data_IF_982982967835
#
_entry.id   IF_982982967835
#
_cell.length_a   1.000
_cell.length_b   1.000
_cell.length_c   1.000
_cell.angle_alpha   90.00
_cell.angle_beta   90.00
_cell.angle_gamma   90.00
#
_symmetry.space_group_name_H-M   'P 1'
#
loop_
_entity.id
_entity.type
_entity.pdbx_description
1 polymer ?
#
# COMPACT_ATOMS: atom_id res chain seq x y z
N UNK A 1 -38.60 -39.87 99.36
CA UNK A 1 -39.42 -39.93 97.94
C UNK A 1 -39.37 -39.73 96.61
N UNK A 2 -39.62 -40.53 96.16
CA UNK A 2 -40.04 -40.49 94.11
C UNK A 2 -38.82 -40.30 93.58
N UNK A 3 -38.29 -40.66 92.95
CA UNK A 3 -38.37 -42.27 91.69
C UNK A 3 -37.58 -42.13 90.78
N UNK A 4 -36.58 -42.73 90.48
CA UNK A 4 -36.70 -44.32 89.81
C UNK A 4 -36.33 -44.12 87.90
N UNK A 5 -35.09 -44.31 87.68
CA UNK A 5 -34.64 -45.20 86.49
C UNK A 5 -34.76 -44.14 85.20
N UNK A 6 -33.68 -45.10 84.23
CA UNK A 6 -32.81 -46.16 83.94
C UNK A 6 -32.21 -46.09 82.30
N UNK A 7 -31.03 -47.01 82.90
CA UNK A 7 -30.22 -47.83 81.99
C UNK A 7 -30.44 -47.67 80.64
N UNK A 8 -29.28 -47.93 79.81
CA UNK A 8 -28.81 -48.31 77.97
C UNK A 8 -27.84 -47.25 77.81
N UNK A 9 -26.40 -48.30 77.58
CA UNK A 9 -25.87 -49.46 76.74
C UNK A 9 -25.71 -48.71 75.68
N UNK A 10 -24.58 -48.72 75.13
CA UNK A 10 -23.37 -49.39 73.67
C UNK A 10 -23.83 -48.57 72.76
N UNK A 11 -23.28 -47.90 71.40
CA UNK A 11 -22.20 -48.68 70.46
C UNK A 11 -21.26 -47.73 70.22
N UNK A 12 -19.43 -48.18 69.82
CA UNK A 12 -18.73 -47.94 69.33
C UNK A 12 -18.67 -47.78 67.57
N UNK A 13 -18.64 -46.63 67.06
CA UNK A 13 -18.41 -46.61 65.33
C UNK A 13 -17.10 -45.96 65.64
N UNK A 14 -15.74 -46.37 65.32
CA UNK A 14 -15.02 -45.72 64.80
C UNK A 14 -15.28 -46.37 63.35
N UNK A 15 -15.77 -44.90 62.40
CA UNK A 15 -15.71 -44.98 60.85
C UNK A 15 -14.35 -43.91 60.78
N UNK A 16 -13.98 -44.35 59.70
CA UNK A 16 -12.32 -43.72 59.35
C UNK A 16 -12.94 -42.78 58.39
N UNK A 17 -11.81 -41.84 58.21
CA UNK A 17 -11.60 -40.70 57.33
C UNK A 17 -11.12 -41.52 56.14
N UNK A 18 -12.17 -41.61 55.76
CA UNK A 18 -11.67 -42.28 54.16
C UNK A 18 -11.51 -40.97 53.30
N UNK A 19 -9.83 -40.58 52.92
CA UNK A 19 -9.51 -40.06 52.15
C UNK A 19 -9.73 -40.12 50.72
N UNK A 20 -11.02 -38.92 50.72
CA UNK A 20 -11.42 -38.81 49.06
C UNK A 20 -10.39 -37.79 48.11
N UNK A 21 -9.14 -39.20 47.48
CA UNK A 21 -8.29 -38.96 46.87
C UNK A 21 -9.71 -38.65 45.56
N UNK A 22 -9.67 -37.50 45.10
CA UNK A 22 -10.23 -37.00 43.67
C UNK A 22 -9.11 -37.62 43.05
N UNK A 23 -9.40 -38.26 41.92
CA UNK A 23 -8.81 -38.71 40.39
C UNK A 23 -8.61 -37.26 40.15
N UNK A 24 -7.27 -36.83 40.11
CA UNK A 24 -7.11 -35.52 38.99
C UNK A 24 -7.66 -36.04 37.84
N UNK A 25 -8.80 -36.06 36.63
CA UNK A 25 -9.00 -35.97 35.80
C UNK A 25 -8.36 -35.06 35.16
N UNK A 26 -7.30 -35.79 34.41
CA UNK A 26 -6.17 -34.73 33.16
C UNK A 26 -7.50 -34.05 32.46
N UNK A 27 -7.26 -33.12 32.46
CA UNK A 27 -7.82 -32.45 31.20
C UNK A 27 -7.17 -33.41 29.91
N UNK A 28 -7.75 -33.47 28.85
CA UNK A 28 -7.46 -34.09 27.75
C UNK A 28 -6.85 -32.55 27.11
N UNK A 29 -5.43 -32.85 27.11
CA UNK A 29 -5.00 -31.04 26.12
C UNK A 29 -5.42 -31.71 25.63
N UNK A 30 -5.75 -30.93 24.45
CA UNK A 30 -6.28 -31.29 22.66
C UNK A 30 -4.48 -31.70 22.40
N UNK A 31 -4.69 -32.37 21.09
CA UNK A 31 -3.92 -33.06 20.34
C UNK A 31 -3.42 -31.91 19.68
N UNK A 32 -2.08 -31.94 19.65
CA UNK A 32 -1.25 -30.77 18.73
C UNK A 32 -1.81 -29.49 18.67
N UNK A 33 -1.84 -28.72 18.77
CA UNK A 33 -2.02 -27.15 18.68
C UNK A 33 -0.74 -26.64 18.21
N UNK A 34 -0.43 -27.17 16.69
CA UNK A 34 1.15 -26.17 15.98
C UNK A 34 0.68 -25.18 16.24
N UNK A 35 1.69 -24.31 16.18
CA UNK A 35 1.95 -22.93 16.61
C UNK A 35 0.79 -22.02 14.92
N UNK A 36 -0.08 -21.60 15.18
CA UNK A 36 -1.04 -20.90 14.44
C UNK A 36 -0.01 -19.96 13.47
N UNK A 37 0.88 -19.29 14.23
CA UNK A 37 2.02 -18.31 13.87
C UNK A 37 3.46 -18.83 14.19
N UNK A 38 4.23 -18.81 13.36
CA UNK A 38 5.60 -19.12 13.87
C UNK A 38 6.85 -18.52 13.06
N UNK A 39 8.12 -18.24 13.50
CA UNK A 39 9.44 -17.85 12.27
C UNK A 39 10.01 -19.00 12.65
N UNK A 40 10.89 -19.46 12.15
CA UNK A 40 12.30 -20.11 12.65
C UNK A 40 13.11 -19.51 11.54
N UNK A 41 14.48 -20.16 11.99
CA UNK A 41 16.05 -19.77 11.27
C UNK A 41 16.58 -19.47 11.60
N UNK A 42 17.25 -18.34 10.38
CA UNK A 42 18.85 -17.84 11.42
C UNK A 42 18.93 -16.32 10.57
N UNK A 43 19.69 -15.60 11.61
CA UNK A 43 19.93 -14.34 11.37
C UNK A 43 21.52 -14.06 12.09
N UNK A 44 22.35 -14.54 10.79
CA UNK A 44 23.80 -14.11 10.45
C UNK A 44 24.01 -15.70 11.20
N UNK A 45 23.44 -16.83 10.69
CA UNK A 45 23.60 -17.99 11.01
C UNK A 45 23.46 -18.56 12.42
N UNK A 46 23.19 -17.18 13.22
CA UNK A 46 22.58 -18.01 14.66
C UNK A 46 20.77 -18.07 14.51
N UNK A 47 20.67 -19.08 15.58
CA UNK A 47 19.21 -19.79 15.18
C UNK A 47 18.37 -19.02 15.98
N UNK A 48 17.17 -18.50 15.43
CA UNK A 48 16.44 -18.08 16.19
C UNK A 48 14.65 -18.62 15.43
N UNK A 49 14.06 -18.58 17.05
CA UNK A 49 12.42 -19.23 16.71
C UNK A 49 11.55 -17.81 17.31
N UNK A 50 10.45 -17.76 16.71
CA UNK A 50 9.48 -17.03 17.15
C UNK A 50 8.18 -17.68 17.23
N UNK A 51 7.81 -17.90 18.25
CA UNK A 51 6.27 -18.55 17.96
C UNK A 51 5.31 -17.70 18.98
N UNK A 52 3.93 -17.09 18.27
CA UNK A 52 3.10 -16.64 18.56
C UNK A 52 2.27 -17.88 19.91
N UNK A 53 2.05 -16.86 20.91
CA UNK A 53 1.66 -17.64 22.15
C UNK A 53 3.29 -18.02 23.65
N UNK A 54 4.03 -18.54 22.96
CA UNK A 54 5.37 -18.72 24.11
C UNK A 54 6.42 -17.05 23.86
N UNK A 55 7.08 -17.31 25.22
CA UNK A 55 7.87 -16.24 25.36
C UNK A 55 7.48 -15.11 25.16
N UNK A 56 6.21 -14.67 25.58
CA UNK A 56 5.56 -13.46 25.47
C UNK A 56 5.16 -12.87 23.38
N UNK A 57 5.96 -14.00 22.85
CA UNK A 57 5.63 -13.66 21.32
C UNK A 57 4.01 -13.80 21.03
N UNK A 58 3.99 -12.43 20.04
CA UNK A 58 2.21 -12.21 19.05
C UNK A 58 2.40 -12.05 18.11
N UNK A 59 1.54 -11.68 17.21
CA UNK A 59 1.34 -11.86 16.04
C UNK A 59 -0.05 -10.83 16.06
N UNK A 60 0.38 -10.21 15.22
CA UNK A 60 0.41 -8.24 15.05
C UNK A 60 -0.30 -8.28 13.31
N UNK A 61 -0.98 -7.44 12.85
CA UNK A 61 -1.51 -7.67 11.83
C UNK A 61 -1.69 -5.83 11.17
N UNK A 62 -1.30 -5.62 10.33
CA UNK A 62 -1.31 -4.05 10.01
C UNK A 62 -1.46 -3.29 8.72
N UNK A 63 -2.30 -2.57 8.24
CA UNK A 63 -2.07 -2.35 6.96
C UNK A 63 -1.70 -0.34 7.38
N UNK A 64 -0.77 -0.14 6.36
CA UNK A 64 0.17 1.10 6.62
C UNK A 64 0.52 1.54 5.28
N UNK A 65 0.55 2.97 5.03
CA UNK A 65 0.42 3.17 3.91
C UNK A 65 2.00 4.15 4.09
N UNK A 66 2.68 3.91 3.01
CA UNK A 66 3.86 4.50 2.01
C UNK A 66 3.78 5.54 1.10
N UNK A 67 4.00 6.53 0.60
CA UNK A 67 3.53 7.15 -0.19
C UNK A 67 2.05 7.18 -1.04
N UNK A 68 1.15 6.79 -0.25
CA UNK A 68 -0.20 6.85 -0.55
C UNK A 68 -0.62 5.07 -0.94
N UNK A 69 0.49 4.38 -0.59
CA UNK A 69 0.11 2.95 -1.18
C UNK A 69 0.51 2.34 0.05
N UNK A 70 -0.94 1.83 0.11
CA UNK A 70 -1.20 0.43 1.41
C UNK A 70 -0.25 -0.79 1.06
N UNK A 71 0.37 -0.97 2.38
CA UNK A 71 1.15 -2.42 2.91
C UNK A 71 0.71 -3.11 3.82
N UNK A 72 -0.07 -4.43 3.27
CA UNK A 72 -0.44 -5.07 4.43
C UNK A 72 0.66 -5.91 4.56
N UNK A 73 0.73 -5.65 6.15
CA UNK A 73 1.99 -6.74 7.27
C UNK A 73 0.89 -7.11 8.09
N UNK A 74 2.32 -8.40 8.61
CA UNK A 74 1.66 -9.17 9.63
C UNK A 74 3.45 -9.22 10.20
N UNK A 75 3.52 -8.76 11.75
CA UNK A 75 4.41 -8.94 12.63
C UNK A 75 4.42 -9.89 13.40
N UNK A 76 5.89 -10.85 13.79
CA UNK A 76 5.63 -11.53 14.97
C UNK A 76 6.82 -11.07 15.90
N UNK A 77 6.23 -10.27 17.26
CA UNK A 77 7.39 -10.07 18.17
C UNK A 77 7.36 -10.42 19.66
N UNK A 78 8.05 -10.99 20.57
CA UNK A 78 8.49 -10.80 21.83
C UNK A 78 8.67 -9.78 22.35
N UNK A 79 8.60 -8.17 21.99
CA UNK A 79 9.57 -7.14 22.73
C UNK A 79 11.20 -6.66 22.18
N UNK A 80 11.61 -7.94 22.13
CA UNK A 80 13.14 -7.99 22.32
C UNK A 80 13.54 -8.49 20.55
N UNK A 81 12.59 -9.25 20.04
CA UNK A 81 13.14 -9.08 18.53
C UNK A 81 11.53 -9.24 17.97
N UNK A 82 11.75 -9.09 17.07
CA UNK A 82 10.52 -8.40 15.91
C UNK A 82 10.66 -8.95 14.42
N UNK A 83 9.90 -9.39 13.76
CA UNK A 83 10.26 -9.87 12.17
C UNK A 83 8.68 -9.74 11.70
N UNK A 84 8.92 -8.80 11.03
CA UNK A 84 7.30 -7.90 9.84
C UNK A 84 7.60 -7.95 8.59
N UNK A 85 6.53 -8.83 8.19
CA UNK A 85 6.70 -9.01 6.38
C UNK A 85 5.69 -8.01 5.81
N UNK A 86 5.54 -7.04 4.92
CA UNK A 86 4.53 -6.52 4.39
C UNK A 86 4.72 -6.59 2.90
N UNK A 87 3.87 -6.80 2.21
CA UNK A 87 2.81 -6.89 0.82
C UNK A 87 2.71 -5.28 0.48
N UNK A 88 3.77 -4.92 -0.44
CA UNK A 88 3.11 -3.55 -1.28
C UNK A 88 1.83 -3.62 -1.97
N UNK A 89 0.85 -2.97 -2.04
CA UNK A 89 -0.59 -2.91 -3.13
C UNK A 89 -0.22 -3.02 -4.52
N UNK A 90 -0.43 -3.91 -5.43
CA UNK A 90 0.51 -3.91 -6.74
C UNK A 90 -0.99 -3.11 -7.70
N UNK A 91 -2.31 -3.40 -7.41
CA UNK A 91 -3.16 -2.42 -8.10
C UNK A 91 -4.29 -1.14 -8.04
N UNK A 92 -2.92 -0.57 -7.81
CA UNK A 92 -3.14 0.78 -6.74
C UNK A 92 -4.36 2.01 -7.40
N UNK A 93 -4.35 1.80 -8.88
CA UNK A 93 -5.23 1.84 -9.81
C UNK A 93 -6.76 1.49 -9.76
N UNK A 94 -6.99 0.03 -9.09
CA UNK A 94 -7.78 -0.20 -9.12
C UNK A 94 -8.75 -0.66 -7.92
N UNK A 95 -9.91 0.54 -7.80
CA UNK A 95 -10.26 0.57 -5.94
C UNK A 95 -11.20 -0.86 -5.56
N UNK A 96 -10.73 -1.02 -5.01
CA UNK A 96 -11.61 -2.52 -4.44
C UNK A 96 -11.57 -3.73 -5.21
N UNK A 97 -9.97 -3.51 -5.48
CA UNK A 97 -9.84 -5.12 -5.98
C UNK A 97 -9.37 -6.44 -4.80
N UNK A 98 -9.44 -7.01 -4.97
CA UNK A 98 -9.20 -8.26 -3.83
C UNK A 98 -7.88 -8.60 -3.93
N UNK A 99 -7.12 -8.05 -2.77
CA UNK A 99 -5.23 -8.35 -2.65
C UNK A 99 -5.00 -9.74 -3.24
N UNK A 100 -5.94 -10.64 -2.06
CA UNK A 100 -5.49 -11.45 -2.21
C UNK A 100 -5.60 -12.73 -3.71
N UNK A 101 -6.56 -12.43 -4.46
CA UNK A 101 -6.57 -12.68 -5.57
C UNK A 101 -5.68 -12.59 -6.75
N UNK A 102 -5.09 -11.27 -6.44
CA UNK A 102 -4.17 -10.21 -7.46
C UNK A 102 -2.90 -10.60 -7.44
N UNK A 103 -2.67 -11.17 -6.10
CA UNK A 103 -0.99 -11.28 -5.82
C UNK A 103 -0.52 -12.53 -6.63
N UNK A 104 0.60 -12.41 -7.39
CA UNK A 104 1.47 -13.58 -8.01
C UNK A 104 2.01 -14.50 -7.13
N UNK A 105 2.36 -15.69 -7.49
CA UNK A 105 2.89 -17.03 -6.90
C UNK A 105 4.63 -16.39 -6.75
N UNK A 106 4.91 -15.99 -7.39
CA UNK A 106 6.52 -15.57 -6.93
C UNK A 106 6.13 -14.08 -6.74
N UNK A 107 7.14 -13.52 -5.63
CA UNK A 107 7.11 -12.30 -4.95
C UNK A 107 8.87 -11.83 -4.88
N UNK A 108 8.91 -10.57 -5.59
CA UNK A 108 10.57 -10.03 -5.14
C UNK A 108 10.41 -8.86 -4.30
N UNK A 109 11.30 -8.85 -3.78
CA UNK A 109 12.12 -7.65 -2.58
C UNK A 109 11.26 -6.42 -3.29
N UNK A 110 11.16 -5.49 -2.52
CA UNK A 110 11.01 -4.02 -2.89
C UNK A 110 12.54 -3.42 -2.61
N UNK A 111 13.27 -2.60 -3.77
CA UNK A 111 14.47 -1.92 -3.46
C UNK A 111 15.03 -0.86 -3.55
N UNK A 112 15.16 -0.21 -2.93
CA UNK A 112 15.80 1.48 -2.52
C UNK A 112 16.11 1.69 -4.25
N UNK A 113 16.03 2.52 -4.69
CA UNK A 113 15.95 3.25 -5.75
C UNK A 113 17.17 4.66 -5.83
N UNK A 114 18.23 4.38 -6.20
CA UNK A 114 19.66 5.60 -5.92
C UNK A 114 19.09 6.43 -7.07
N UNK A 115 18.27 6.42 -8.25
CA UNK A 115 17.96 7.54 -9.51
C UNK A 115 16.57 7.65 -8.97
N UNK A 116 16.14 9.14 -8.91
CA UNK A 116 15.05 9.74 -9.05
C UNK A 116 14.15 8.89 -10.39
N UNK A 117 12.39 8.60 -9.56
CA UNK A 117 11.84 8.29 -10.40
C UNK A 117 11.07 8.98 -11.49
N UNK A 118 10.84 10.20 -10.77
CA UNK A 118 10.49 11.33 -11.61
C UNK A 118 11.34 12.78 -11.50
N UNK A 119 11.99 13.96 -12.15
CA UNK A 119 12.00 14.99 -12.40
C UNK A 119 11.03 15.64 -12.81
N UNK A 120 10.64 16.32 -12.31
CA UNK A 120 9.44 17.30 -12.71
C UNK A 120 10.32 18.69 -12.83
N UNK A 121 9.96 19.76 -14.10
CA UNK A 121 10.83 20.17 -14.41
C UNK A 121 9.92 21.40 -15.83
N UNK A 122 9.93 22.38 -15.13
CA UNK A 122 9.58 23.88 -16.63
C UNK A 122 9.72 23.21 -17.32
N UNK A 123 11.29 22.54 -17.56
CA UNK A 123 11.57 22.34 -19.23
C UNK A 123 11.07 21.00 -19.87
N UNK A 124 10.42 20.56 -18.82
CA UNK A 124 9.91 19.51 -19.74
C UNK A 124 8.30 19.86 -20.60
N UNK A 125 7.97 21.24 -20.79
CA UNK A 125 6.80 21.46 -21.12
C UNK A 125 6.90 22.04 -22.37
N UNK A 126 6.89 21.72 -23.48
CA UNK A 126 6.55 22.08 -25.04
C UNK A 126 6.79 23.61 -25.29
N UNK A 127 6.22 24.14 -24.09
CA UNK A 127 6.18 25.84 -24.27
C UNK A 127 6.38 26.42 -23.15
N UNK A 128 7.64 26.05 -23.15
CA UNK A 128 8.88 25.94 -21.63
C UNK A 128 9.24 27.78 -21.79
N UNK A 129 9.15 28.12 -22.93
CA UNK A 129 9.67 29.32 -23.17
C UNK A 129 8.87 30.80 -23.10
N UNK A 130 7.49 30.60 -22.76
CA UNK A 130 6.73 30.95 -22.58
C UNK A 130 6.06 31.06 -20.91
N UNK A 131 6.21 30.17 -20.64
CA UNK A 131 6.30 29.88 -19.05
C UNK A 131 7.62 30.69 -17.89
N UNK A 132 7.12 31.64 -17.81
CA UNK A 132 8.28 32.24 -16.54
C UNK A 132 8.98 31.33 -15.73
N UNK A 133 8.16 30.70 -14.76
CA UNK A 133 8.16 29.93 -13.66
C UNK A 133 7.13 28.63 -13.31
N UNK A 134 7.66 27.93 -12.47
CA UNK A 134 6.67 26.94 -12.18
C UNK A 134 6.67 26.26 -10.88
N UNK A 135 5.64 26.90 -9.85
CA UNK A 135 5.69 26.41 -8.18
C UNK A 135 5.28 24.84 -8.43
N UNK A 136 6.15 23.87 -7.97
CA UNK A 136 5.62 22.11 -7.86
C UNK A 136 5.25 22.25 -6.59
N UNK A 137 4.16 21.26 -6.31
CA UNK A 137 3.96 21.10 -5.51
C UNK A 137 3.66 19.37 -5.52
N UNK A 138 3.94 18.80 -4.33
CA UNK A 138 3.74 16.77 -3.94
C UNK A 138 3.57 16.97 -3.11
N UNK A 139 2.39 16.24 -2.86
CA UNK A 139 2.05 16.14 -1.60
C UNK A 139 1.63 16.87 -0.51
N UNK A 140 1.60 18.42 -1.04
CA UNK A 140 2.10 19.65 -0.02
C UNK A 140 3.28 19.76 0.13
N UNK A 141 4.52 19.78 -0.39
CA UNK A 141 5.44 19.86 -0.34
C UNK A 141 5.94 20.71 -1.82
N UNK A 142 6.19 21.83 -0.88
CA UNK A 142 6.65 23.21 -2.86
C UNK A 142 8.08 22.85 -2.85
N UNK A 143 8.29 23.03 -4.16
CA UNK A 143 9.59 23.55 -5.23
C UNK A 143 9.43 24.32 -5.99
N UNK A 144 10.29 25.43 -6.40
CA UNK A 144 9.89 26.23 -6.98
C UNK A 144 11.13 25.56 -8.36
N UNK A 145 10.76 25.58 -9.76
CA UNK A 145 10.42 25.08 -11.30
C UNK A 145 10.86 24.10 -11.50
N UNK A 146 11.99 23.16 -10.25
CA UNK A 146 11.99 21.46 -10.24
C UNK A 146 11.94 20.96 -8.83
N UNK A 147 11.40 19.78 -9.11
CA UNK A 147 11.06 18.66 -7.67
C UNK A 147 11.57 17.54 -8.52
N UNK A 148 11.88 16.44 -7.27
CA UNK A 148 12.67 15.13 -7.75
C UNK A 148 11.90 14.30 -6.82
N UNK A 149 10.84 13.18 -7.31
CA UNK A 149 10.24 12.07 -6.79
C UNK A 149 10.91 10.84 -6.78
N UNK A 150 11.80 10.23 -5.57
CA UNK A 150 12.81 9.11 -5.80
C UNK A 150 12.26 7.99 -5.21
N UNK A 151 11.07 7.54 -4.45
CA UNK A 151 10.51 6.39 -4.01
C UNK A 151 9.34 6.35 -4.67
N UNK A 152 8.82 5.03 -5.63
CA UNK A 152 7.90 4.71 -5.73
C UNK A 152 6.59 5.37 -5.08
N UNK A 153 5.42 5.14 -5.55
CA UNK A 153 4.04 6.04 -4.88
C UNK A 153 3.23 6.12 -5.66
N UNK A 154 1.58 6.71 -5.20
CA UNK A 154 0.65 7.38 -5.39
C UNK A 154 0.80 9.09 -4.98
N UNK A 155 0.95 9.99 -6.09
CA UNK A 155 1.40 11.29 -6.00
C UNK A 155 0.18 12.56 -6.19
N UNK A 156 -0.08 12.81 -5.15
CA UNK A 156 -1.05 14.48 -5.93
C UNK A 156 -0.18 15.02 -6.06
N UNK A 157 0.30 15.43 -7.18
CA UNK A 157 1.42 16.65 -7.57
C UNK A 157 0.21 17.76 -8.66
N UNK A 158 0.67 19.08 -8.33
CA UNK A 158 0.32 20.21 -8.76
C UNK A 158 1.43 21.46 -8.94
N UNK A 159 1.06 22.04 -10.39
CA UNK A 159 1.77 23.03 -11.13
C UNK A 159 1.58 24.22 -11.12
N UNK A 160 1.68 25.08 -10.08
CA UNK A 160 1.11 26.85 -10.56
C UNK A 160 2.06 27.43 -11.24
N UNK A 161 1.76 27.32 -12.63
CA UNK A 161 2.64 28.17 -13.92
C UNK A 161 1.91 29.34 -13.96
N UNK A 162 3.65 30.09 -14.29
CA UNK A 162 3.18 31.30 -14.47
C UNK A 162 4.04 31.62 -15.98
N UNK A 163 3.16 32.39 -16.26
CA UNK A 163 3.21 32.51 -17.93
C UNK A 163 4.02 33.63 -17.52
N UNK A 164 4.85 33.91 -18.65
CA UNK A 164 5.53 35.00 -18.99
C UNK A 164 4.16 36.83 -19.19
N UNK A 165 3.35 36.72 -19.62
CA UNK A 165 2.84 37.68 -19.69
C UNK A 165 1.79 37.77 -17.90
N UNK A 166 2.38 37.25 -16.92
CA UNK A 166 2.18 37.49 -15.77
C UNK A 166 0.81 36.50 -15.22
N UNK A 167 -0.05 36.13 -16.26
CA UNK A 167 -1.31 34.74 -16.31
C UNK A 167 -0.54 33.94 -15.49
N UNK A 168 -1.29 33.25 -14.39
CA UNK A 168 -1.11 32.30 -13.66
C UNK A 168 -1.98 30.98 -13.94
N UNK A 169 -1.97 29.68 -13.74
CA UNK A 169 -3.21 28.56 -13.60
C UNK A 169 -2.46 27.25 -12.80
N UNK A 170 -3.41 27.00 -11.80
CA UNK A 170 -2.75 25.58 -11.47
C UNK A 170 -3.16 24.49 -12.01
N UNK A 171 -2.42 23.33 -12.59
CA UNK A 171 -3.06 22.46 -12.76
C UNK A 171 -2.73 21.19 -12.06
N UNK A 172 -3.40 20.35 -11.42
CA UNK A 172 -3.20 19.29 -10.48
C UNK A 172 -3.22 17.86 -11.12
N UNK A 173 -2.58 16.89 -11.12
CA UNK A 173 -2.79 15.14 -11.46
C UNK A 173 -2.46 14.42 -10.24
N UNK A 174 -3.08 13.33 -10.26
CA UNK A 174 -2.57 12.26 -9.42
C UNK A 174 -1.75 11.15 -10.46
N UNK A 175 -0.56 11.42 -10.41
CA UNK A 175 0.85 10.49 -10.64
C UNK A 175 0.46 8.95 -10.08
N UNK A 176 0.98 7.88 -10.95
CA UNK A 176 1.53 6.82 -10.33
C UNK A 176 2.72 6.82 -10.95
N UNK A 177 3.67 6.40 -9.79
CA UNK A 177 5.11 5.91 -10.09
C UNK A 177 5.47 4.88 -9.74
N UNK A 178 6.77 4.22 -10.36
CA UNK A 178 6.84 3.23 -10.11
C UNK A 178 6.14 1.86 -9.79
N UNK A 179 5.05 1.70 -10.31
CA UNK A 179 3.35 0.47 -10.56
C UNK A 179 3.20 0.57 -11.91
N UNK A 180 2.79 -0.63 -12.01
CA UNK A 180 2.02 -0.44 -13.01
C UNK A 180 0.74 0.10 -12.90
N UNK A 181 0.31 0.63 -14.55
CA UNK A 181 -1.08 1.76 -14.67
C UNK A 181 -2.07 0.26 -15.39
N UNK A 182 -2.57 0.03 -15.34
CA UNK A 182 -4.22 -0.62 -15.49
C UNK A 182 -4.78 -0.59 -16.12
N UNK A 183 -4.90 1.08 -16.78
CA UNK A 183 -5.14 1.66 -17.37
C UNK A 183 -5.14 3.46 -17.72
N UNK A 184 -4.87 4.02 -19.15
CA UNK A 184 -4.06 5.09 -19.20
C UNK A 184 -4.99 5.80 -20.28
N UNK A 185 -4.91 7.03 -20.68
CA UNK A 185 -5.34 7.66 -21.67
C UNK A 185 -4.47 8.84 -22.08
N UNK A 186 -5.18 9.53 -23.61
CA UNK A 186 -4.45 11.23 -23.45
C UNK A 186 -5.61 11.87 -23.67
N UNK A 187 -6.09 13.28 -22.73
CA UNK A 187 -6.68 14.17 -23.85
C UNK A 187 -5.88 14.73 -24.67
N UNK A 188 -6.96 14.64 -26.26
CA UNK A 188 -6.81 15.54 -27.41
C UNK A 188 -7.59 16.58 -27.53
N UNK A 189 -7.29 17.44 -27.90
CA UNK A 189 -8.27 18.54 -28.16
C UNK A 189 -7.91 19.43 -28.99
N UNK A 190 -9.51 20.39 -29.65
CA UNK A 190 -8.98 21.46 -30.56
C UNK A 190 -9.44 22.36 -30.24
N UNK A 191 -9.08 23.76 -30.50
CA UNK A 191 -9.97 24.82 -30.38
C UNK A 191 -9.42 25.48 -31.55
N UNK A 192 -11.11 26.04 -31.95
CA UNK A 192 -11.03 27.47 -33.42
C UNK A 192 -11.05 28.27 -32.89
N UNK A 193 -10.53 29.34 -33.88
CA UNK A 193 -11.13 30.78 -33.70
C UNK A 193 -12.20 31.50 -33.44
N UNK A 194 -13.66 30.05 -33.54
CA UNK A 194 -14.43 31.04 -33.10
C UNK A 194 -14.49 30.32 -31.72
N UNK A 195 -13.96 29.84 -30.95
CA UNK A 195 -14.03 29.45 -29.38
C UNK A 195 -14.95 28.02 -28.96
N UNK A 196 -14.67 27.13 -30.46
CA UNK A 196 -15.45 26.12 -30.22
C UNK A 196 -14.21 25.52 -29.41
N UNK A 197 -14.95 24.44 -28.79
CA UNK A 197 -13.57 23.11 -28.22
C UNK A 197 -14.19 22.29 -28.29
N UNK A 198 -13.49 21.16 -29.41
CA UNK A 198 -13.70 20.15 -29.35
C UNK A 198 -12.49 19.21 -28.20
N UNK A 199 -13.32 18.11 -27.29
CA UNK A 199 -11.93 17.12 -26.97
C UNK A 199 -12.35 16.05 -26.74
N UNK A 200 -11.53 14.89 -27.11
CA UNK A 200 -11.76 13.49 -26.90
C UNK A 200 -10.86 12.75 -26.43
N UNK A 201 -11.32 11.50 -25.58
CA UNK A 201 -10.62 10.69 -24.69
C UNK A 201 -9.59 9.78 -26.20
N UNK A 202 -8.49 10.01 -26.05
CA UNK A 202 -7.42 8.94 -26.97
C UNK A 202 -6.29 8.05 -26.67
N UNK A 203 -6.28 6.93 -27.38
CA UNK A 203 -5.63 5.79 -27.19
C UNK A 203 -5.98 4.96 -25.84
N UNK A 204 -7.09 4.75 -25.53
CA UNK A 204 -7.54 4.34 -24.51
C UNK A 204 -7.02 2.84 -24.81
N UNK A 205 -5.58 2.51 -23.12
CA UNK A 205 -5.67 1.18 -23.04
C UNK A 205 -6.21 -0.02 -22.65
N UNK A 206 -7.48 0.75 -22.15
CA UNK A 206 -8.41 -0.34 -21.83
C UNK A 206 -10.07 0.50 -22.66
N UNK A 207 -10.83 -0.47 -23.39
CA UNK A 207 -12.04 -0.38 -23.13
C UNK A 207 -12.36 1.11 -21.96
N UNK A 208 -13.45 1.98 -22.74
CA UNK A 208 -13.81 3.06 -21.51
C UNK A 208 -15.51 2.84 -21.33
N UNK A 209 -15.78 2.33 -20.06
CA UNK A 209 -17.13 2.54 -19.82
C UNK A 209 -17.89 3.49 -19.41
N UNK A 210 -17.40 4.71 -18.90
CA UNK A 210 -17.65 6.12 -19.10
C UNK A 210 -16.34 7.06 -18.98
N UNK A 211 -17.33 8.48 -19.50
CA UNK A 211 -16.34 9.38 -19.26
C UNK A 211 -17.34 10.92 -18.94
N UNK A 212 -16.73 11.66 -18.15
CA UNK A 212 -17.20 13.04 -17.34
C UNK A 212 -16.23 14.14 -17.67
N UNK A 213 -16.82 15.04 -18.84
CA UNK A 213 -16.00 16.09 -18.94
C UNK A 213 -16.42 17.60 -18.07
N UNK A 214 -15.47 18.01 -17.55
CA UNK A 214 -15.50 19.39 -16.81
C UNK A 214 -14.61 20.56 -17.01
N UNK A 215 -15.29 21.81 -17.28
CA UNK A 215 -14.40 22.97 -17.25
C UNK A 215 -14.75 23.63 -16.21
N UNK A 216 -13.43 23.93 -15.41
CA UNK A 216 -13.41 25.04 -14.27
C UNK A 216 -13.94 23.82 -13.05
N UNK A 217 -14.02 23.15 -12.66
CA UNK A 217 -15.11 22.19 -12.01
C UNK A 217 -16.50 21.93 -12.04
N UNK A 218 -16.99 22.66 -13.28
CA UNK A 218 -18.51 22.22 -13.52
C UNK A 218 -18.37 21.22 -14.62
N UNK A 219 -19.23 20.12 -14.25
CA UNK A 219 -20.08 18.87 -15.33
C UNK A 219 -20.81 19.68 -16.82
N UNK A 220 -19.87 19.43 -17.91
CA UNK A 220 -20.30 20.28 -19.15
C UNK A 220 -21.15 18.89 -19.87
N UNK A 221 -20.53 17.72 -19.74
CA UNK A 221 -20.57 16.50 -20.60
C UNK A 221 -20.39 15.51 -19.76
N UNK A 222 -21.12 14.26 -20.58
CA UNK A 222 -20.98 12.71 -20.12
C UNK A 222 -20.68 11.99 -21.80
N UNK A 223 -20.52 12.49 -22.75
CA UNK A 223 -20.55 11.92 -24.37
C UNK A 223 -18.74 11.82 -24.39
N UNK A 224 -18.57 10.84 -25.79
CA UNK A 224 -17.75 10.19 -25.10
C UNK A 224 -16.26 11.44 -26.08
N UNK A 225 -17.10 12.23 -26.56
CA UNK A 225 -16.65 13.33 -27.17
C UNK A 225 -17.05 14.62 -26.48
N UNK A 226 -16.58 15.83 -26.59
CA UNK A 226 -16.97 16.89 -25.48
C UNK A 226 -17.29 17.84 -27.46
N UNK A 227 -18.04 18.45 -26.99
CA UNK A 227 -18.04 19.99 -28.22
C UNK A 227 -18.45 20.89 -27.10
N UNK A 228 -17.63 21.98 -26.75
CA UNK A 228 -18.43 23.29 -25.98
C UNK A 228 -17.95 24.23 -26.95
N UNK A 229 -19.04 25.12 -27.19
CA UNK A 229 -19.15 26.59 -27.83
C UNK A 229 -18.85 27.53 -27.20
N UNK A 230 -18.41 28.48 -27.05
CA UNK A 230 -18.10 30.23 -26.69
C UNK A 230 -17.59 29.73 -25.51
N UNK A 231 -16.20 28.94 -25.45
CA UNK A 231 -14.41 29.31 -24.43
C UNK A 231 -15.00 30.77 -24.61
N UNK A 232 -14.36 31.36 -23.59
CA UNK A 232 -13.44 32.63 -23.30
C UNK A 232 -12.38 32.67 -23.85
N UNK A 233 -11.59 34.31 -24.01
CA UNK A 233 -10.27 33.96 -24.19
C UNK A 233 -9.32 34.21 -22.94
N UNK A 234 -10.16 33.42 -22.11
CA UNK A 234 -9.17 33.03 -20.54
C UNK A 234 -8.50 31.36 -21.10
N UNK A 235 -8.06 31.31 -19.62
CA UNK A 235 -7.62 30.18 -19.58
C UNK A 235 -8.31 29.13 -19.00
N UNK A 236 -8.56 28.28 -19.18
CA UNK A 236 -9.57 27.18 -18.77
C UNK A 236 -8.69 25.96 -18.10
N UNK A 237 -9.34 24.87 -17.32
CA UNK A 237 -8.74 24.00 -16.51
C UNK A 237 -10.34 22.53 -17.70
N UNK A 238 -9.95 22.18 -18.23
CA UNK A 238 -10.64 20.79 -19.12
C UNK A 238 -10.07 19.87 -18.27
N UNK A 239 -10.94 18.75 -17.29
CA UNK A 239 -10.78 17.66 -16.71
C UNK A 239 -11.60 16.38 -17.24
N UNK A 240 -11.26 15.55 -17.60
CA UNK A 240 -12.00 13.86 -18.12
C UNK A 240 -11.84 13.13 -16.46
N UNK A 241 -12.64 12.56 -16.28
CA UNK A 241 -13.01 11.95 -15.41
C UNK A 241 -13.42 10.05 -16.66
N UNK A 242 -12.51 9.41 -16.13
CA UNK A 242 -13.27 7.98 -17.05
C UNK A 242 -12.90 6.95 -16.36
N UNK A 243 -13.56 6.13 -16.69
CA UNK A 243 -13.82 4.69 -16.03
C UNK A 243 -13.56 4.19 -17.06
N UNK A 244 -12.95 2.70 -16.87
CA UNK A 244 -12.37 1.97 -17.70
C UNK A 244 -13.16 0.32 -17.10
N UNK A 245 -13.90 -0.34 -18.49
CA UNK A 245 -14.28 -1.99 -18.20
C UNK A 245 -13.84 -2.60 -17.15
N UNK A 246 -12.22 -2.86 -16.61
CA UNK A 246 -11.66 -3.20 -15.85
C UNK A 246 -11.57 -2.69 -14.31
N UNK A 247 -12.34 -1.47 -14.38
CA UNK A 247 -12.64 -1.07 -12.97
C UNK A 247 -12.03 0.08 -12.59
N UNK A 248 -10.92 0.33 -13.46
CA UNK A 248 -9.90 1.42 -13.18
C UNK A 248 -10.24 2.59 -13.28
N UNK A 249 -10.28 3.73 -12.04
CA UNK A 249 -10.50 5.00 -12.74
C UNK A 249 -9.47 6.39 -12.70
N UNK A 250 -9.62 7.25 -13.38
CA UNK A 250 -8.05 8.09 -13.86
C UNK A 250 -9.28 8.95 -14.34
N UNK A 251 -7.99 10.58 -13.61
CA UNK A 251 -8.74 11.97 -13.63
C UNK A 251 -7.64 12.63 -14.54
N UNK A 252 -7.86 13.03 -15.40
CA UNK A 252 -6.87 13.81 -16.04
C UNK A 252 -6.85 15.26 -16.59
N UNK A 253 -6.44 16.68 -15.89
CA UNK A 253 -6.49 18.00 -16.26
C UNK A 253 -5.57 18.23 -16.95
N UNK A 254 -6.00 19.03 -18.20
CA UNK A 254 -5.53 19.97 -18.85
C UNK A 254 -5.66 21.63 -18.69
N UNK A 255 -4.39 22.41 -19.16
CA UNK A 255 -5.25 24.06 -19.48
C UNK A 255 -5.15 24.13 -20.87
N UNK A 256 -6.20 24.71 -21.37
CA UNK A 256 -7.00 25.16 -22.74
C UNK A 256 -6.45 26.22 -22.79
N UNK A 257 -5.77 26.93 -23.88
CA UNK A 257 -5.76 28.65 -23.89
C UNK A 257 -6.55 28.77 -24.41
N UNK A 258 -7.72 29.69 -24.47
CA UNK A 258 -8.91 30.09 -24.66
C UNK A 258 -8.13 31.35 -25.69
N UNK A 259 -7.29 32.16 -25.38
CA UNK A 259 -7.21 33.05 -26.32
C UNK A 259 -6.06 32.47 -27.34
N UNK A 260 -5.76 31.29 -27.46
CA UNK A 260 -4.83 31.16 -28.33
C UNK A 260 -3.27 31.43 -28.40
N UNK A 261 -2.91 32.04 -27.03
CA UNK A 261 -1.73 32.40 -26.77
C UNK A 261 -0.33 31.62 -26.99
N UNK A 262 -1.58 30.02 -27.16
CA UNK A 262 -0.16 29.14 -26.94
C UNK A 262 0.32 28.24 -25.45
N UNK A 263 -0.45 29.44 -24.53
CA UNK A 263 -0.27 28.95 -22.85
C UNK A 263 -1.14 27.78 -22.77
N UNK A 264 -1.12 26.65 -23.56
CA UNK A 264 -2.24 25.68 -23.59
C UNK A 264 -0.40 24.44 -22.38
N UNK A 265 -1.34 23.46 -21.83
CA UNK A 265 -0.65 22.41 -20.82
C UNK A 265 -1.39 20.88 -20.86
N UNK A 266 -0.71 20.33 -21.14
CA UNK A 266 -1.12 18.74 -20.91
C UNK A 266 -1.35 18.24 -19.79
N UNK A 267 -1.63 17.01 -19.57
CA UNK A 267 -1.51 16.66 -18.05
C UNK A 267 -0.22 16.04 -17.96
N UNK A 268 0.25 16.24 -16.30
CA UNK A 268 0.98 15.94 -16.03
C UNK A 268 1.17 14.79 -15.91
N UNK A 269 0.53 13.31 -16.20
CA UNK A 269 1.00 12.04 -16.18
C UNK A 269 2.03 12.13 -17.43
N UNK A 270 2.38 12.47 -18.19
CA UNK A 270 3.56 12.45 -18.85
C UNK A 270 4.92 12.22 -18.25
N UNK A 271 4.76 12.81 -16.81
CA UNK A 271 6.02 12.27 -16.21
C UNK A 271 5.83 10.61 -15.63
N UNK A 272 5.07 10.05 -15.82
CA UNK A 272 4.53 8.63 -15.63
C UNK A 272 5.49 7.58 -16.43
N UNK A 273 5.83 8.07 -17.35
CA UNK A 273 6.65 7.29 -18.64
C UNK A 273 8.10 6.94 -18.69
N UNK A 274 8.74 7.81 -17.64
CA UNK A 274 10.19 7.71 -17.34
C UNK A 274 11.01 5.88 -17.08
N UNK A 275 12.07 5.84 -17.73
CA UNK A 275 12.44 4.09 -17.46
C UNK A 275 12.38 3.71 -16.16
N UNK A 276 12.80 4.70 -15.09
CA UNK A 276 12.61 3.90 -13.57
C UNK A 276 11.17 4.00 -12.91
N UNK A 277 10.24 4.89 -13.78
CA UNK A 277 8.80 4.24 -13.48
C UNK A 277 8.25 2.83 -14.00
N UNK A 278 8.90 2.37 -14.89
CA UNK A 278 8.45 1.34 -15.68
C UNK A 278 9.11 -0.15 -14.64
N UNK A 279 9.61 0.42 -13.33
CA UNK A 279 10.48 -0.66 -12.51
C UNK A 279 9.13 -0.47 -11.57
N UNK A 280 8.24 -2.15 -11.69
CA UNK A 280 7.17 -1.50 -10.71
C UNK A 280 7.16 -2.14 -9.58
N UNK A 281 6.69 -1.96 -8.41
CA UNK A 281 6.61 -2.28 -7.10
C UNK A 281 5.76 -3.21 -6.85
N UNK A 282 4.35 -3.27 -7.99
CA UNK A 282 3.57 -4.15 -7.74
C UNK A 282 4.13 -5.68 -7.13
N UNK A 283 3.30 -6.29 -5.93
CA UNK A 283 3.19 -6.92 -4.62
C UNK A 283 4.58 -7.25 -4.26
N UNK A 284 5.57 -6.28 -4.40
CA UNK A 284 7.04 -6.33 -4.07
C UNK A 284 7.11 -6.73 -2.26
N UNK A 285 7.70 -7.38 -1.42
CA UNK A 285 7.83 -8.04 -0.26
C UNK A 285 8.80 -6.56 -0.13
N UNK A 286 8.24 -5.91 1.70
CA UNK A 286 9.35 -5.67 2.39
C UNK A 286 9.30 -6.19 3.59
N UNK A 287 10.66 -6.68 4.35
CA UNK A 287 11.10 -7.37 5.53
C UNK A 287 11.60 -6.36 6.60
N UNK A 288 10.99 -6.64 7.45
CA UNK A 288 11.89 -5.48 8.69
C UNK A 288 11.93 -6.47 10.05
N UNK A 289 13.54 -6.25 10.31
CA UNK A 289 13.61 -6.86 11.73
C UNK A 289 14.27 -5.69 12.32
N UNK A 290 13.54 -6.35 13.63
CA UNK A 290 14.03 -5.25 14.71
C UNK A 290 14.70 -6.05 15.69
N UNK A 291 16.06 -6.04 16.60
CA UNK A 291 16.79 -6.21 17.09
C UNK A 291 17.38 -5.76 18.35
N UNK A 292 17.27 -5.70 19.28
CA UNK A 292 18.05 -5.30 20.65
C UNK A 292 17.66 -3.72 20.53
N UNK A 293 16.34 -3.81 20.10
CA UNK A 293 16.34 -1.94 19.60
C UNK A 293 16.57 -1.01 18.38
N UNK A 294 17.73 -2.18 16.89
CA UNK A 294 17.73 -1.61 15.97
C UNK A 294 16.83 -2.40 15.56
N UNK A 295 16.53 -1.49 13.98
CA UNK A 295 15.30 -1.59 12.85
C UNK A 295 16.66 -1.80 11.84
N UNK A 296 16.26 -2.57 11.44
CA UNK A 296 16.64 -2.84 10.02
C UNK A 296 15.60 -3.01 9.16
N UNK A 297 15.69 -2.90 7.30
CA UNK A 297 14.84 -3.10 6.44
C UNK A 297 15.23 -3.65 5.36
N UNK A 298 14.67 -4.64 4.53
CA UNK A 298 15.01 -4.92 2.83
C UNK A 298 15.17 -4.43 2.29
N UNK A 299 13.66 -2.96 2.35
CA UNK A 299 13.44 -2.12 1.15
C UNK A 299 14.57 -0.72 1.33
N UNK A 300 15.90 -1.16 2.09
CA UNK A 300 17.22 -0.21 2.16
C UNK A 300 18.09 -0.77 1.27
N UNK A 301 18.11 -2.17 1.03
CA UNK A 301 18.86 -2.88 0.47
C UNK A 301 18.94 -3.10 -1.21
N UNK A 302 19.73 -4.04 -1.64
CA UNK A 302 19.43 -4.24 -3.03
C UNK A 302 18.61 -6.00 -2.48
N UNK A 303 17.93 -6.69 -3.13
CA UNK A 303 18.04 -8.20 -2.75
C UNK A 303 17.16 -8.60 -3.87
N UNK A 304 17.85 -8.16 -5.12
CA UNK A 304 17.64 -8.50 -6.24
C UNK A 304 17.62 -10.30 -6.71
N UNK A 305 18.91 -10.47 -5.76
CA UNK A 305 18.68 -12.26 -5.58
C UNK A 305 18.61 -12.60 -4.63
N UNK A 306 18.14 -12.18 -3.82
CA UNK A 306 17.13 -12.47 -2.34
C UNK A 306 15.49 -13.69 -2.86
N UNK A 307 15.08 -14.56 -1.92
CA UNK A 307 14.08 -15.06 -2.50
C UNK A 307 13.11 -15.24 -1.26
N UNK A 308 11.63 -14.84 -1.50
CA UNK A 308 10.42 -15.29 -1.06
C UNK A 308 9.53 -16.02 -1.76
N UNK A 309 9.04 -17.20 -1.11
CA UNK A 309 8.19 -18.19 -1.78
C UNK A 309 6.69 -18.50 -1.15
N UNK A 310 5.74 -18.11 -1.68
CA UNK A 310 4.79 -18.65 -0.54
C UNK A 310 4.09 -19.91 -1.12
N UNK A 311 3.95 -20.65 0.18
CA UNK A 311 3.66 -21.74 0.02
C UNK A 311 2.58 -22.05 0.08
N UNK A 312 1.79 -21.59 0.71
CA UNK A 312 0.18 -21.75 1.26
C UNK A 312 -0.27 -20.18 1.37
N UNK A 313 -1.62 -20.04 1.02
CA UNK A 313 -2.24 -18.60 1.45
C UNK A 313 -3.85 -18.72 1.43
N UNK A 314 -3.90 -18.78 2.77
CA UNK A 314 -5.57 -19.24 3.48
C UNK A 314 -6.36 -18.37 4.32
N UNK A 315 -7.58 -18.14 4.53
CA UNK A 315 -7.97 -17.79 5.34
C UNK A 315 -8.04 -18.06 6.65
N UNK A 316 -7.69 -17.05 7.35
CA UNK A 316 -7.87 -17.60 8.81
C UNK A 316 -9.06 -16.72 10.27
N UNK A 317 -9.22 -15.72 10.00
CA UNK A 317 -10.28 -15.08 10.75
C UNK A 317 -10.31 -13.51 10.57
N UNK A 318 -11.29 -13.09 11.60
CA UNK A 318 -11.63 -11.52 11.30
C UNK A 318 -10.07 -10.60 12.55
N UNK A 319 -9.69 -9.51 11.73
CA UNK A 319 -9.03 -8.74 12.81
C UNK A 319 -9.76 -8.04 13.59
N UNK A 320 -9.47 -7.53 14.83
CA UNK A 320 -10.72 -6.09 15.99
C UNK A 320 -10.76 -5.11 15.17
N UNK A 321 -10.68 -4.87 13.77
CA UNK A 321 -11.15 -3.77 12.87
C UNK A 321 -12.20 -4.48 11.77
N UNK A 322 -12.23 -6.01 12.03
CA UNK A 322 -13.19 -6.07 11.25
C UNK A 322 -12.29 -6.78 9.76
N UNK A 323 -11.19 -6.54 9.46
CA UNK A 323 -10.72 -6.98 8.23
C UNK A 323 -10.19 -8.44 8.14
N UNK A 324 -10.13 -8.79 7.02
CA UNK A 324 -9.85 -10.64 6.85
C UNK A 324 -8.82 -10.98 6.78
N UNK A 325 -8.04 -11.73 7.71
CA UNK A 325 -6.89 -12.03 7.77
C UNK A 325 -6.65 -13.84 7.43
N UNK A 326 -5.41 -13.53 6.74
CA UNK A 326 -4.96 -14.73 5.90
C UNK A 326 -3.90 -14.86 6.39
N UNK A 327 -3.43 -16.49 6.45
CA UNK A 327 -2.21 -17.16 6.87
C UNK A 327 -1.36 -17.37 5.65
N UNK A 328 -0.30 -17.06 5.66
CA UNK A 328 0.84 -17.08 4.69
C UNK A 328 1.44 -18.00 5.23
N UNK A 329 2.14 -19.14 4.43
CA UNK A 329 3.46 -19.97 4.83
C UNK A 329 4.34 -19.37 3.71
N UNK A 330 5.48 -19.19 4.37
CA UNK A 330 6.26 -18.74 3.03
C UNK A 330 7.61 -19.23 3.93
N UNK A 331 9.10 -19.26 2.66
CA UNK A 331 10.03 -19.72 3.17
C UNK A 331 10.88 -18.23 2.32
N UNK A 332 11.67 -17.28 3.22
CA UNK A 332 12.29 -16.53 3.24
C UNK A 332 13.78 -16.27 3.49
N UNK A 333 14.64 -15.95 2.04
CA UNK A 333 15.84 -15.36 1.98
C UNK A 333 16.44 -14.21 1.74
N UNK A 334 17.06 -13.54 2.84
CA UNK A 334 17.29 -12.16 2.54
C UNK A 334 18.32 -11.81 3.41
N UNK A 335 18.40 -10.04 2.91
CA UNK A 335 19.31 -9.34 3.52
C UNK A 335 18.63 -8.00 3.73
N UNK A 336 18.79 -7.43 5.32
CA UNK A 336 18.29 -6.57 5.65
C UNK A 336 19.04 -5.61 6.00
N UNK A 337 19.26 -3.94 5.85
CA UNK A 337 20.31 -3.24 6.23
C UNK A 337 19.88 -2.22 7.53
N UNK A 338 20.22 -1.61 8.63
CA UNK A 338 20.14 -0.96 9.72
C UNK A 338 19.61 0.43 8.87
N UNK A 339 18.78 1.02 8.85
CA UNK A 339 17.62 2.03 8.76
C UNK A 339 18.43 3.35 9.05
N UNK A 340 19.22 3.63 10.05
CA UNK A 340 20.01 4.74 10.12
C UNK A 340 21.47 4.39 9.55
N UNK A 341 21.54 3.41 9.06
CA UNK A 341 23.34 2.96 7.98
C UNK A 341 24.40 2.67 9.04
N UNK A 342 24.25 2.22 10.59
CA UNK A 342 25.13 2.40 11.60
C UNK A 342 25.74 0.83 11.90
N UNK A 343 24.63 0.07 11.97
CA UNK A 343 25.19 -1.12 12.25
C UNK A 343 25.28 -2.32 11.27
N UNK A 344 25.24 -1.78 9.87
CA UNK A 344 25.59 -2.76 8.86
C UNK A 344 24.44 -3.24 8.31
N UNK A 345 24.34 -4.60 7.82
CA UNK A 345 23.17 -5.65 7.72
C UNK A 345 23.23 -6.71 8.16
N UNK A 346 22.34 -7.64 7.93
CA UNK A 346 22.07 -9.16 8.49
C UNK A 346 21.52 -9.89 7.75
N UNK A 347 21.88 -10.94 7.36
CA UNK A 347 21.20 -11.95 6.60
C UNK A 347 20.34 -13.20 7.60
N UNK A 348 19.06 -13.00 6.86
CA UNK A 348 17.54 -13.81 7.32
C UNK A 348 17.67 -15.24 6.14
N UNK A 349 17.60 -16.39 6.80
CA UNK A 349 17.05 -17.45 6.02
C UNK A 349 16.31 -18.26 7.30
N UNK A 350 14.43 -18.07 7.00
CA UNK A 350 13.62 -18.34 7.64
C UNK A 350 12.14 -18.99 7.04
N UNK A 351 11.50 -20.39 7.73
CA UNK A 351 10.29 -20.47 7.56
C UNK A 351 9.64 -19.79 8.46
N UNK A 352 8.27 -19.25 7.97
CA UNK A 352 7.39 -18.52 8.73
C UNK A 352 6.02 -19.04 8.63
N UNK A 353 4.66 -18.98 9.64
CA UNK A 353 3.40 -18.90 8.95
C UNK A 353 2.82 -17.55 9.63
N UNK A 354 3.00 -16.10 8.94
CA UNK A 354 2.27 -15.29 9.34
C UNK A 354 0.88 -14.64 8.81
N UNK A 355 0.26 -14.40 9.48
CA UNK A 355 -1.10 -13.22 9.30
C UNK A 355 -0.84 -12.01 8.70
N UNK A 356 -1.66 -11.80 7.32
CA UNK A 356 -1.52 -10.54 6.78
C UNK A 356 -3.27 -9.96 6.95
N UNK A 357 -3.29 -9.35 7.09
CA UNK A 357 -4.77 -7.96 7.21
C UNK A 357 -4.98 -7.78 5.89
N UNK A 358 -6.22 -7.67 5.27
CA UNK A 358 -7.11 -7.49 4.06
C UNK A 358 -7.99 -6.53 4.33
N UNK A 359 -8.05 -5.29 3.74
CA UNK A 359 -9.34 -4.58 3.87
C UNK A 359 -10.69 -4.79 3.81
N UNK A 360 -11.73 -4.72 4.26
CA UNK A 360 -13.47 -5.39 3.61
C UNK A 360 -13.25 -4.40 3.02
N UNK A 361 -14.22 -4.54 1.32
CA UNK A 361 -14.38 -3.92 1.17
C UNK A 361 -15.61 -3.36 1.00
#
# INVERSE_FOLDING_TARGET
>A
MRRAKTFIAFTVVLGGLLMSSCNKHSINVPQSNDPVFKAEGTIDANQFELVAGDDNAFMFTSIESKNNVPIYSGKLSNGDLSIEIGIYDGLIDIPGHNVINSMPSELIFSRKTTSPIAFLSKESFPNADIIDHVSWSVDGLDSLNTMTIYEPGKYQVCADIVFSDGSSNVLCSELILGYARHANFQIKHFLNQNGTLTAWVEDPQVAVEKIKWYLDDVLISSDAELTYNQLSDENHILRADVSFENGVKRSKNMIVDGSLGGKFIDDLTFFETGTLALLHRDFNIRLKLVQDGITFSSDQTNNSLNTVSFSDVSYYAKDANGNDVYKVKAHVVATVIDVQNVNGSRQLEFDTTFGIAIPKD
#
